data_IF_705097149811
#
_entry.id   IF_705097149811
#
_cell.length_a   1.000
_cell.length_b   1.000
_cell.length_c   1.000
_cell.angle_alpha   90.00
_cell.angle_beta   90.00
_cell.angle_gamma   90.00
#
_symmetry.space_group_name_H-M   'P 1'
#
loop_
_entity.id
_entity.type
_entity.pdbx_description
1 polymer ?
#
# COMPACT_ATOMS: atom_id res chain seq x y z
N UNK A 1 49.49 23.32 41.47
CA UNK A 1 48.28 21.61 41.46
C UNK A 1 47.44 22.02 39.72
N UNK A 2 47.81 20.55 39.60
CA UNK A 2 46.89 19.89 38.65
C UNK A 2 46.82 20.19 37.10
N UNK A 3 46.70 19.64 35.93
CA UNK A 3 47.16 18.78 34.76
C UNK A 3 46.94 19.75 33.79
N UNK A 4 47.54 19.88 32.50
CA UNK A 4 47.82 18.50 31.64
C UNK A 4 45.93 18.61 31.50
N UNK A 5 45.76 18.19 29.55
CA UNK A 5 46.66 18.44 28.05
C UNK A 5 45.95 18.87 27.00
N UNK A 6 45.47 19.30 25.90
CA UNK A 6 45.67 19.11 24.84
C UNK A 6 46.45 18.81 23.72
N UNK A 7 45.98 18.19 22.62
CA UNK A 7 46.89 17.71 21.84
C UNK A 7 46.99 18.35 20.44
N UNK A 8 47.79 18.40 19.81
CA UNK A 8 48.20 19.31 18.72
C UNK A 8 47.73 19.08 17.45
N UNK A 9 47.67 20.31 16.83
CA UNK A 9 46.95 20.33 15.11
C UNK A 9 48.10 21.05 14.90
N UNK A 10 48.90 20.57 13.52
CA UNK A 10 49.63 21.56 12.73
C UNK A 10 49.23 21.73 11.15
N UNK A 11 48.35 22.25 10.87
CA UNK A 11 48.29 22.72 9.53
C UNK A 11 49.33 22.92 8.90
N UNK A 12 49.40 23.20 7.58
CA UNK A 12 50.54 23.47 6.81
C UNK A 12 49.79 24.22 5.29
N UNK A 13 50.16 24.73 4.85
CA UNK A 13 48.81 25.55 3.33
C UNK A 13 50.14 25.66 2.04
N UNK A 14 50.27 25.43 1.08
CA UNK A 14 51.14 26.58 0.02
C UNK A 14 50.25 25.63 -1.62
N UNK A 15 50.32 27.05 -2.05
CA UNK A 15 49.83 27.74 -3.25
C UNK A 15 50.67 27.55 -4.25
N UNK A 16 50.51 27.24 -5.41
CA UNK A 16 50.74 27.62 -6.75
C UNK A 16 52.37 28.44 -7.29
N UNK A 17 53.11 27.95 -8.00
CA UNK A 17 53.54 28.49 -9.76
C UNK A 17 54.18 27.76 -10.74
N UNK A 18 53.70 27.78 -11.66
CA UNK A 18 54.27 27.43 -13.04
C UNK A 18 55.95 28.03 -13.56
N UNK A 19 56.23 27.07 -14.42
CA UNK A 19 57.18 27.34 -15.49
C UNK A 19 58.29 26.79 -16.24
N UNK A 20 58.67 26.27 -16.92
CA UNK A 20 59.82 26.03 -17.94
C UNK A 20 60.70 25.22 -17.98
N UNK A 21 60.80 23.99 -19.38
CA UNK A 21 61.77 23.61 -19.33
C UNK A 21 63.07 23.06 -19.69
N UNK A 22 63.31 21.62 -19.45
CA UNK A 22 64.14 20.92 -20.02
C UNK A 22 64.62 19.90 -21.09
N UNK A 23 65.06 20.01 -22.47
CA UNK A 23 64.61 19.42 -23.50
C UNK A 23 65.17 18.02 -23.74
N UNK A 24 64.67 17.60 -24.41
CA UNK A 24 64.96 16.12 -25.24
C UNK A 24 66.13 15.54 -25.15
N UNK A 25 66.00 13.82 -24.79
CA UNK A 25 66.62 12.82 -25.88
C UNK A 25 65.83 12.49 -26.40
N UNK A 26 66.12 11.88 -27.50
CA UNK A 26 65.11 10.85 -28.54
C UNK A 26 65.61 8.85 -28.59
N UNK A 27 64.50 8.39 -28.02
CA UNK A 27 64.50 7.15 -28.87
C UNK A 27 63.07 6.77 -29.32
N UNK A 28 62.81 6.55 -30.38
CA UNK A 28 62.08 6.31 -31.36
C UNK A 28 62.09 4.64 -31.92
N UNK A 29 61.10 4.11 -31.78
CA UNK A 29 59.84 3.13 -32.29
C UNK A 29 60.29 1.50 -32.32
N UNK A 30 59.43 0.45 -32.38
CA UNK A 30 57.97 0.65 -32.63
C UNK A 30 56.64 0.34 -31.91
N UNK A 31 55.31 0.99 -31.43
CA UNK A 31 54.09 0.08 -31.54
C UNK A 31 54.23 -1.08 -30.73
N UNK A 32 53.29 -0.43 -30.13
CA UNK A 32 52.15 -1.60 -28.67
C UNK A 32 51.22 -1.01 -28.39
N UNK A 33 50.36 -0.32 -29.64
CA UNK A 33 49.04 -0.12 -29.54
C UNK A 33 48.03 -1.12 -29.70
N UNK A 34 48.32 -1.94 -28.90
CA UNK A 34 47.27 -2.98 -28.14
C UNK A 34 46.07 -2.44 -26.99
N UNK A 35 45.11 -1.77 -27.98
CA UNK A 35 43.92 -1.70 -27.18
C UNK A 35 43.57 -2.79 -26.80
N UNK A 36 43.12 -2.82 -25.82
CA UNK A 36 42.12 -3.76 -24.62
C UNK A 36 41.28 -4.28 -25.29
N UNK A 37 42.03 -5.58 -25.68
CA UNK A 37 41.42 -6.56 -26.79
C UNK A 37 39.95 -6.51 -26.65
N UNK A 38 39.05 -6.16 -27.70
CA UNK A 38 37.50 -6.80 -27.65
C UNK A 38 36.82 -7.98 -27.01
N UNK A 39 38.08 -8.66 -27.39
CA UNK A 39 37.47 -10.20 -26.32
C UNK A 39 37.66 -9.83 -24.77
N UNK A 40 38.15 -8.83 -24.28
CA UNK A 40 38.06 -8.33 -22.58
C UNK A 40 36.98 -7.61 -22.34
N UNK A 41 36.50 -6.78 -23.18
CA UNK A 41 35.41 -5.91 -23.28
C UNK A 41 33.92 -7.02 -23.27
N UNK A 42 34.55 -7.63 -24.19
CA UNK A 42 33.09 -8.88 -24.58
C UNK A 42 32.88 -9.03 -23.27
N UNK A 43 34.06 -9.89 -22.77
CA UNK A 43 34.13 -10.89 -21.41
C UNK A 43 33.49 -10.43 -20.16
N UNK A 44 33.52 -8.79 -20.09
CA UNK A 44 33.21 -7.31 -18.74
C UNK A 44 31.37 -7.67 -18.78
N UNK A 45 31.58 -7.05 -20.41
CA UNK A 45 29.77 -6.79 -20.62
C UNK A 45 28.63 -8.02 -20.69
N UNK A 46 29.69 -9.50 -20.88
CA UNK A 46 28.84 -10.76 -20.45
C UNK A 46 28.58 -11.30 -19.37
N UNK A 47 29.47 -10.15 -18.30
CA UNK A 47 29.78 -10.61 -16.90
C UNK A 47 28.15 -9.35 -16.21
N UNK A 48 27.72 -8.54 -16.24
CA UNK A 48 26.84 -7.57 -16.80
C UNK A 48 25.62 -7.78 -17.40
N UNK A 49 25.75 -8.60 -18.55
CA UNK A 49 24.56 -9.69 -19.10
C UNK A 49 23.91 -10.59 -17.64
N UNK A 50 24.97 -11.01 -17.21
CA UNK A 50 24.80 -12.23 -16.43
C UNK A 50 23.67 -11.85 -15.07
N UNK A 51 24.41 -10.55 -14.70
CA UNK A 51 23.52 -10.20 -13.87
C UNK A 51 22.31 -9.77 -13.81
N UNK A 52 21.76 -8.77 -15.24
CA UNK A 52 20.91 -8.49 -15.42
C UNK A 52 19.86 -9.61 -15.72
N UNK A 53 20.25 -10.74 -16.39
CA UNK A 53 19.37 -12.03 -16.39
C UNK A 53 18.96 -12.67 -14.72
N UNK A 54 19.42 -12.58 -13.81
CA UNK A 54 19.90 -12.88 -12.58
C UNK A 54 18.77 -11.83 -11.97
N UNK A 55 19.10 -10.20 -11.99
CA UNK A 55 17.25 -9.59 -11.83
C UNK A 55 16.38 -9.63 -12.40
N UNK A 56 16.55 -10.30 -13.85
CA UNK A 56 15.21 -10.66 -14.62
C UNK A 56 14.24 -11.50 -13.86
N UNK A 57 14.84 -12.66 -13.36
CA UNK A 57 14.68 -13.84 -12.83
C UNK A 57 14.36 -13.74 -11.53
N UNK A 58 14.76 -12.56 -10.59
CA UNK A 58 14.29 -12.11 -9.49
C UNK A 58 13.27 -11.17 -9.27
N UNK A 59 12.73 -10.48 -10.32
CA UNK A 59 11.81 -9.28 -10.75
C UNK A 59 10.56 -10.46 -11.05
N UNK A 60 10.98 -11.83 -11.87
CA UNK A 60 9.58 -12.76 -12.49
C UNK A 60 8.99 -13.55 -11.62
N UNK A 61 9.88 -13.91 -10.38
CA UNK A 61 9.83 -14.80 -9.61
C UNK A 61 8.88 -13.89 -8.10
N UNK A 62 9.45 -12.70 -7.53
CA UNK A 62 9.06 -11.87 -6.79
C UNK A 62 7.62 -11.16 -7.37
N UNK A 63 7.32 -10.59 -8.42
CA UNK A 63 6.38 -10.02 -9.29
C UNK A 63 5.31 -10.98 -9.64
N UNK A 64 5.34 -12.09 -9.77
CA UNK A 64 4.61 -13.20 -10.16
C UNK A 64 3.47 -13.77 -8.49
N UNK A 65 4.59 -14.11 -7.82
CA UNK A 65 4.01 -14.06 -6.09
C UNK A 65 3.27 -13.35 -5.73
N UNK A 66 4.07 -12.11 -5.90
CA UNK A 66 2.94 -10.90 -5.41
C UNK A 66 2.01 -10.77 -6.14
N UNK A 67 1.61 -10.90 -7.49
CA UNK A 67 0.54 -10.99 -8.00
C UNK A 67 -0.39 -11.52 -7.85
N UNK A 68 0.02 -12.89 -7.46
CA UNK A 68 -0.58 -13.96 -6.90
C UNK A 68 -1.58 -13.81 -5.40
N UNK A 69 -0.77 -13.65 -5.02
CA UNK A 69 -1.19 -12.90 -3.59
C UNK A 69 -1.64 -11.83 -3.55
N UNK A 70 -1.42 -10.57 -4.03
CA UNK A 70 -2.32 -9.70 -4.90
C UNK A 70 -3.65 -10.02 -5.62
N UNK A 71 -3.74 -10.71 -6.24
CA UNK A 71 -5.11 -11.31 -7.02
C UNK A 71 -5.82 -12.01 -6.09
N UNK A 72 -5.42 -13.08 -4.80
CA UNK A 72 -6.24 -13.67 -4.29
C UNK A 72 -6.65 -12.13 -2.95
N UNK A 73 -5.82 -12.07 -2.67
CA UNK A 73 -6.17 -10.74 -1.10
C UNK A 73 -7.48 -9.58 -2.04
N UNK A 74 -7.28 -9.44 -3.06
CA UNK A 74 -7.86 -8.82 -3.95
C UNK A 74 -9.25 -9.14 -4.40
N UNK A 75 -9.43 -10.43 -5.11
CA UNK A 75 -10.25 -10.90 -5.16
C UNK A 75 -10.86 -11.58 -3.96
N UNK A 76 -10.41 -11.57 -3.18
CA UNK A 76 -11.16 -11.50 -1.77
C UNK A 76 -11.14 -10.23 -1.62
N UNK A 77 -12.74 -9.71 -1.67
CA UNK A 77 -12.75 -8.06 -1.31
C UNK A 77 -12.62 -7.60 -0.49
N UNK A 78 -11.49 -7.18 0.35
CA UNK A 78 -11.48 -6.36 1.87
C UNK A 78 -12.51 -6.14 2.22
N UNK A 79 -12.59 -6.78 3.32
CA UNK A 79 -13.96 -6.08 4.31
C UNK A 79 -14.31 -4.43 4.42
N UNK A 80 -12.95 -4.18 4.54
CA UNK A 80 -12.48 -2.38 5.13
C UNK A 80 -13.25 -1.55 3.61
N UNK A 81 -12.37 -2.49 1.95
CA UNK A 81 -13.31 -1.41 0.59
C UNK A 81 -14.61 -1.50 0.86
N UNK A 82 -15.42 -2.69 1.00
CA UNK A 82 -17.01 -2.94 1.21
C UNK A 82 -17.24 -1.81 2.35
N UNK A 83 -16.61 -2.15 3.63
CA UNK A 83 -17.13 -1.03 4.40
C UNK A 83 -17.08 0.21 4.30
N UNK A 84 -16.14 0.99 3.66
CA UNK A 84 -15.62 2.23 2.58
C UNK A 84 -17.05 2.72 2.30
N UNK A 85 -17.63 1.76 0.95
CA UNK A 85 -18.35 2.03 0.22
C UNK A 85 -20.06 1.91 0.79
N UNK A 86 -19.96 1.14 1.65
CA UNK A 86 -21.38 0.80 2.00
C UNK A 86 -21.45 2.51 3.08
N UNK A 87 -20.74 2.69 3.77
CA UNK A 87 -20.50 3.95 4.95
C UNK A 87 -20.78 4.95 3.51
N UNK A 88 -20.25 4.99 2.51
CA UNK A 88 -20.50 5.93 1.94
C UNK A 88 -21.88 6.27 1.02
N UNK A 89 -22.24 4.99 0.28
CA UNK A 89 -23.77 4.98 0.07
C UNK A 89 -24.51 5.50 1.74
N UNK A 90 -24.61 5.20 2.74
CA UNK A 90 -25.06 5.62 4.14
C UNK A 90 -25.20 7.27 4.27
N UNK A 91 -24.26 8.44 3.81
CA UNK A 91 -23.67 9.14 3.95
C UNK A 91 -24.75 9.78 2.49
N UNK A 92 -24.50 8.88 1.74
CA UNK A 92 -25.08 9.86 0.45
C UNK A 92 -26.83 9.47 0.24
N UNK A 93 -27.36 8.74 1.19
CA UNK A 93 -28.83 8.30 1.37
C UNK A 93 -29.80 9.43 1.95
N UNK A 94 -30.71 10.13 1.32
CA UNK A 94 -31.06 11.15 2.10
C UNK A 94 -31.80 10.93 3.25
N UNK A 95 -32.49 9.79 3.27
CA UNK A 95 -33.42 9.10 4.67
C UNK A 95 -32.43 8.79 5.53
N UNK A 96 -31.06 8.45 5.83
CA UNK A 96 -29.98 8.65 6.56
C UNK A 96 -29.89 10.03 6.93
N UNK A 97 -29.57 10.63 5.97
CA UNK A 97 -28.90 12.33 6.11
C UNK A 97 -30.24 13.01 6.88
N UNK A 98 -31.43 12.53 6.60
CA UNK A 98 -32.83 12.91 7.61
C UNK A 98 -32.76 12.36 8.64
N UNK A 99 -31.86 11.24 9.21
CA UNK A 99 -32.18 10.53 10.43
C UNK A 99 -31.13 10.61 11.54
N UNK A 100 -29.67 10.98 10.96
CA UNK A 100 -28.51 11.13 11.55
C UNK A 100 -27.89 12.42 11.86
N UNK A 101 -28.22 13.38 10.63
CA UNK A 101 -27.64 14.66 10.25
C UNK A 101 -25.85 14.38 9.79
N UNK A 102 -25.62 15.59 9.66
CA UNK A 102 -24.45 15.84 9.13
C UNK A 102 -23.43 16.39 10.43
N UNK A 103 -22.16 15.86 10.48
CA UNK A 103 -21.73 14.89 9.74
C UNK A 103 -21.80 12.95 10.73
N UNK A 104 -22.02 12.37 9.72
CA UNK A 104 -22.27 10.66 9.85
C UNK A 104 -20.62 10.05 9.79
N UNK A 105 -20.43 9.75 11.25
CA UNK A 105 -19.08 8.68 11.24
C UNK A 105 -19.44 7.05 11.56
N UNK A 106 -18.94 6.71 10.63
CA UNK A 106 -18.76 5.51 11.03
C UNK A 106 -17.86 4.72 11.69
N UNK A 107 -18.14 3.56 12.60
CA UNK A 107 -16.98 2.61 13.51
C UNK A 107 -17.25 1.89 13.08
N UNK A 108 -16.36 0.55 13.33
CA UNK A 108 -16.42 -0.97 13.65
C UNK A 108 -17.00 -1.74 14.62
N UNK A 109 -16.79 -2.93 15.40
CA UNK A 109 -17.17 -3.46 16.12
C UNK A 109 -16.79 -2.85 17.61
N UNK A 110 -17.22 -2.18 18.18
CA UNK A 110 -16.56 -2.00 19.41
C UNK A 110 -16.43 -2.60 20.68
N UNK A 111 -15.14 -3.49 20.73
CA UNK A 111 -15.00 -4.51 22.26
C UNK A 111 -15.32 -3.60 23.08
N UNK A 112 -16.22 -4.47 24.41
CA UNK A 112 -16.54 -4.13 25.48
C UNK A 112 -15.80 -2.86 26.30
N UNK A 113 -14.37 -3.15 25.89
CA UNK A 113 -13.32 -1.99 26.77
C UNK A 113 -13.17 -1.04 25.86
N UNK A 114 -14.04 -0.32 25.15
CA UNK A 114 -13.94 0.76 23.85
C UNK A 114 -12.37 1.10 23.33
N UNK A 115 -12.31 -0.22 22.65
CA UNK A 115 -11.31 -0.47 21.33
C UNK A 115 -12.04 -0.39 20.39
N UNK A 116 -11.65 0.54 18.98
CA UNK A 116 -12.44 0.35 17.77
C UNK A 116 -11.54 -0.43 17.53
N UNK A 117 -12.86 -1.83 17.11
CA UNK A 117 -12.17 -3.06 16.65
C UNK A 117 -12.35 -3.22 15.15
N UNK A 118 -11.84 -3.85 14.04
CA UNK A 118 -12.33 -3.85 12.65
C UNK A 118 -13.28 -4.37 12.50
N UNK A 119 -14.20 -4.26 11.53
CA UNK A 119 -15.43 -4.01 11.00
C UNK A 119 -15.70 -5.59 11.37
N UNK A 120 -16.81 -6.08 12.01
CA UNK A 120 -17.35 -7.78 11.74
C UNK A 120 -17.47 -7.74 10.76
N UNK A 121 -17.15 -8.83 10.44
CA UNK A 121 -17.27 -9.73 8.64
C UNK A 121 -17.39 -11.24 8.94
N UNK A 122 -18.42 -11.78 8.43
CA UNK A 122 -18.72 -13.38 8.45
C UNK A 122 -18.43 -13.36 6.64
N UNK A 123 -17.53 -14.36 6.15
CA UNK A 123 -17.83 -15.11 5.20
C UNK A 123 -18.21 -16.14 4.81
N UNK A 124 -19.04 -16.41 4.41
CA UNK A 124 -19.70 -18.03 4.27
C UNK A 124 -20.22 -18.21 2.45
N UNK A 125 -20.22 -19.60 2.41
CA UNK A 125 -20.77 -20.11 1.07
C UNK A 125 -22.20 -20.37 1.33
N UNK A 126 -22.56 -19.79 -0.22
CA UNK A 126 -24.05 -20.39 -0.28
C UNK A 126 -24.20 -20.25 -1.58
N UNK A 127 -24.65 -21.39 -1.86
CA UNK A 127 -25.11 -22.26 -3.37
C UNK A 127 -23.87 -22.27 -4.37
N UNK A 128 -22.80 -22.13 -3.73
CA UNK A 128 -21.57 -22.34 -4.61
C UNK A 128 -20.35 -20.71 -4.42
N UNK A 129 -21.58 -19.79 -4.19
CA UNK A 129 -21.13 -18.71 -3.75
C UNK A 129 -20.59 -18.10 -2.90
N UNK A 130 -19.53 -17.34 -3.11
CA UNK A 130 -19.14 -16.88 -1.65
C UNK A 130 -19.81 -14.96 -1.72
N UNK A 131 -20.53 -15.50 -0.15
CA UNK A 131 -21.31 -14.50 0.32
C UNK A 131 -20.23 -13.35 1.62
N UNK A 132 -20.49 -12.19 1.73
CA UNK A 132 -19.92 -11.75 2.87
C UNK A 132 -20.71 -11.07 3.80
N UNK A 133 -21.10 -10.84 4.88
CA UNK A 133 -21.91 -10.61 5.80
C UNK A 133 -21.17 -9.13 6.48
N UNK A 134 -21.38 -7.82 6.41
CA UNK A 134 -20.51 -7.54 7.35
C UNK A 134 -21.72 -6.59 8.23
N UNK A 135 -20.90 -5.99 9.47
CA UNK A 135 -21.56 -5.37 10.62
C UNK A 135 -21.06 -4.37 11.12
N UNK A 136 -21.40 -3.01 11.08
CA UNK A 136 -20.69 -1.75 11.48
C UNK A 136 -21.56 -0.97 12.32
N UNK A 137 -21.12 0.09 12.96
CA UNK A 137 -22.12 0.89 13.57
C UNK A 137 -21.96 2.54 12.94
N UNK A 138 -22.79 3.16 12.85
CA UNK A 138 -22.90 4.84 12.54
C UNK A 138 -23.18 5.90 13.69
N UNK A 139 -22.42 7.36 13.61
CA UNK A 139 -23.25 8.07 14.99
C UNK A 139 -23.52 9.05 13.77
N UNK A 140 -24.42 9.71 14.37
CA UNK A 140 -24.67 11.09 13.46
C UNK A 140 -24.22 12.18 14.08
N UNK A 141 -24.55 13.44 13.79
CA UNK A 141 -24.60 14.47 14.44
C UNK A 141 -24.64 14.70 15.58
N UNK A 142 -25.40 13.87 16.62
CA UNK A 142 -25.66 14.15 17.87
C UNK A 142 -25.45 12.98 18.63
N UNK A 143 -24.73 12.81 19.58
CA UNK A 143 -23.90 11.44 20.50
C UNK A 143 -24.52 10.48 20.86
N UNK A 144 -26.18 10.80 20.84
CA UNK A 144 -27.27 10.07 21.23
C UNK A 144 -28.24 9.06 20.02
N UNK A 145 -27.66 9.77 18.73
CA UNK A 145 -28.22 9.54 17.51
C UNK A 145 -27.20 8.35 16.95
N UNK A 146 -27.64 7.23 17.46
CA UNK A 146 -26.77 5.33 17.00
C UNK A 146 -26.85 4.64 16.11
N UNK A 147 -26.70 4.08 15.29
CA UNK A 147 -27.32 2.75 14.47
C UNK A 147 -26.43 2.42 13.68
N UNK A 148 -27.01 0.98 13.56
CA UNK A 148 -26.24 -0.28 13.08
C UNK A 148 -26.36 -0.68 11.71
N UNK A 149 -25.46 -0.34 10.90
CA UNK A 149 -25.76 -0.45 9.51
C UNK A 149 -25.56 -2.53 9.57
N UNK A 150 -26.36 -2.75 8.75
CA UNK A 150 -25.93 -4.51 8.43
C UNK A 150 -25.99 -4.72 7.16
N UNK A 151 -25.31 -5.33 6.55
CA UNK A 151 -24.78 -5.07 5.04
C UNK A 151 -24.26 -6.49 4.83
N UNK A 152 -24.79 -7.13 3.02
CA UNK A 152 -24.60 -8.25 2.51
C UNK A 152 -24.05 -7.99 1.75
N UNK A 153 -22.83 -8.58 1.05
CA UNK A 153 -22.31 -8.87 -0.44
C UNK A 153 -22.59 -10.05 -0.76
N UNK A 154 -22.67 -10.19 -1.72
CA UNK A 154 -22.45 -11.61 -3.01
C UNK A 154 -21.24 -11.62 -3.79
N UNK A 155 -20.72 -12.25 -4.54
CA UNK A 155 -19.47 -12.48 -5.06
C UNK A 155 -20.46 -13.19 -6.68
N UNK A 156 -20.05 -12.11 -7.80
CA UNK A 156 -20.36 -12.25 -9.32
C UNK A 156 -19.91 -13.63 -9.67
N UNK A 157 -19.95 -14.54 -9.90
CA UNK A 157 -19.20 -15.74 -10.63
C UNK A 157 -18.89 -15.16 -11.67
N UNK A 158 -19.34 -14.36 -12.70
CA UNK A 158 -18.87 -13.73 -13.73
C UNK A 158 -17.67 -12.68 -13.46
N UNK A 159 -17.98 -12.04 -13.07
CA UNK A 159 -16.87 -10.71 -12.58
C UNK A 159 -15.71 -11.05 -11.61
N UNK A 160 -16.45 -11.93 -11.00
CA UNK A 160 -15.26 -11.84 -9.57
C UNK A 160 -15.18 -11.03 -8.66
N UNK A 161 -16.18 -9.70 -8.72
CA UNK A 161 -16.64 -8.55 -7.80
C UNK A 161 -17.39 -9.07 -7.28
N UNK A 162 -17.43 -8.43 -5.80
CA UNK A 162 -18.96 -8.29 -5.14
C UNK A 162 -19.11 -7.51 -5.11
N UNK A 163 -20.84 -7.85 -4.99
CA UNK A 163 -21.89 -7.09 -5.67
C UNK A 163 -22.68 -7.09 -3.72
N UNK A 164 -23.65 -5.69 -3.39
CA UNK A 164 -24.42 -5.63 -2.71
C UNK A 164 -25.49 -5.88 -2.47
N UNK A 165 -25.95 -6.87 -2.11
CA UNK A 165 -27.09 -7.94 -1.92
C UNK A 165 -28.37 -6.90 -1.03
N UNK A 166 -27.82 -6.50 -0.11
CA UNK A 166 -28.74 -5.30 0.64
C UNK A 166 -27.59 -4.79 1.57
N UNK A 167 -28.18 -3.51 1.88
CA UNK A 167 -27.70 -2.42 3.06
C UNK A 167 -28.72 -1.78 3.90
N UNK A 168 -28.94 -2.34 5.21
CA UNK A 168 -29.68 -1.59 5.88
C UNK A 168 -29.01 -0.85 7.07
N UNK A 169 -30.15 0.40 7.61
CA UNK A 169 -29.32 1.01 9.16
C UNK A 169 -30.11 0.73 10.10
N UNK A 170 -30.33 0.36 10.98
CA UNK A 170 -31.09 0.13 12.22
C UNK A 170 -30.72 1.77 12.89
N UNK A 171 -31.80 1.72 12.95
CA UNK A 171 -31.50 3.43 14.36
C UNK A 171 -31.96 3.24 15.38
N UNK A 172 -31.19 2.92 16.25
CA UNK A 172 -30.85 2.24 18.13
C UNK A 172 -31.27 3.59 18.89
N UNK A 173 -31.85 4.95 18.37
CA UNK A 173 -32.50 5.93 19.05
C UNK A 173 -34.01 5.47 19.12
N UNK A 174 -35.06 5.82 20.16
CA UNK A 174 -36.55 5.39 19.72
C UNK A 174 -37.20 7.16 18.95
N UNK A 175 -38.19 6.49 18.22
CA UNK A 175 -38.71 5.44 17.86
C UNK A 175 -37.62 4.34 16.60
N UNK A 176 -37.26 3.24 17.56
CA UNK A 176 -36.48 2.36 16.02
C UNK A 176 -37.51 2.19 14.92
N UNK A 177 -36.26 2.31 14.27
CA UNK A 177 -36.69 2.51 12.79
C UNK A 177 -35.65 1.92 11.90
N UNK A 178 -35.91 1.31 10.90
CA UNK A 178 -34.59 0.32 9.75
C UNK A 178 -35.14 1.10 8.46
N UNK A 179 -33.81 2.12 7.70
CA UNK A 179 -33.79 2.58 6.61
C UNK A 179 -33.05 1.54 6.09
N UNK A 180 -33.58 1.06 4.69
CA UNK A 180 -33.14 0.34 3.66
C UNK A 180 -32.71 1.29 2.68
N UNK A 181 -31.17 1.40 2.36
CA UNK A 181 -30.62 1.86 1.40
C UNK A 181 -30.85 0.64 -0.19
N UNK A 182 -30.25 0.21 0.03
CA UNK A 182 -30.10 -1.22 -1.17
C UNK A 182 -31.17 -2.47 -0.72
N UNK A 183 -31.80 -3.26 -1.50
CA UNK A 183 -32.51 -4.45 -1.74
C UNK A 183 -32.56 -4.84 -2.84
N UNK A 184 -31.35 -5.57 -3.41
CA UNK A 184 -31.30 -6.81 -4.37
C UNK A 184 -31.61 -7.85 -4.10
N UNK A 185 -32.33 -8.33 -3.16
CA UNK A 185 -32.55 -9.58 -2.53
C UNK A 185 -32.97 -10.66 -3.49
#
# INVERSE_FOLDING_TARGET
MRRAISVGTSLSKGNNDEKEKGQLSLSRSPSSTSGLSAAQKVKEAGKDFSYLIVVLIGIGVTGGLLYVVFKELFSSSSPSKIYGKALEKCRAHPEVIGAFGEPIKGYGEMSRRGRRQQVSHVEFLRDGIKHMRLKFYIEGSEPRLQGTVHTEVKENPETGKYEFRYIFVDVDTYPRRTIVIEDNR
#
